data_IF_335292317796
#
_entry.id   IF_335292317796
#
_cell.length_a   1.000
_cell.length_b   1.000
_cell.length_c   1.000
_cell.angle_alpha   90.00
_cell.angle_beta   90.00
_cell.angle_gamma   90.00
#
_symmetry.space_group_name_H-M   'P 1'
#
loop_
_entity.id
_entity.type
_entity.pdbx_description
1 polymer ?
#
# COMPACT_ATOMS: atom_id res chain seq x y z
N UNK A 1 -8.95 -3.63 10.68
CA UNK A 1 -8.68 -5.25 11.06
C UNK A 1 -7.28 -5.66 10.99
N UNK A 2 -6.28 -4.86 10.23
CA UNK A 2 -4.95 -4.87 10.31
C UNK A 2 -3.83 -4.26 12.10
N UNK A 3 -4.54 -3.34 12.74
CA UNK A 3 -4.28 -2.76 14.00
C UNK A 3 -3.86 -4.16 14.69
N UNK A 4 -3.90 -4.56 14.84
CA UNK A 4 -4.22 -5.70 15.89
C UNK A 4 -2.97 -6.98 15.64
N UNK A 5 -2.62 -6.59 14.28
CA UNK A 5 -1.70 -7.95 13.86
C UNK A 5 0.01 -7.40 14.01
N UNK A 6 0.85 -9.10 14.36
CA UNK A 6 2.26 -8.82 14.56
C UNK A 6 2.86 -8.44 13.40
N UNK A 7 2.73 -7.31 12.69
CA UNK A 7 3.20 -6.38 11.30
C UNK A 7 3.02 -5.38 11.62
N UNK A 8 3.98 -4.71 10.53
CA UNK A 8 4.04 -2.85 10.35
C UNK A 8 3.07 -2.94 8.98
N UNK A 9 2.48 -1.89 9.38
CA UNK A 9 1.20 -1.55 7.85
C UNK A 9 1.75 -0.34 7.80
N UNK A 10 2.58 -0.30 6.24
CA UNK A 10 2.55 1.24 5.40
C UNK A 10 1.51 1.54 4.60
N UNK A 11 0.49 2.93 4.70
CA UNK A 11 -0.29 3.10 4.04
C UNK A 11 0.49 4.33 2.44
N UNK A 12 0.38 3.87 2.09
CA UNK A 12 0.51 4.60 0.88
C UNK A 12 -0.32 5.02 -0.17
N UNK A 13 -0.15 6.35 -0.39
CA UNK A 13 -0.70 7.04 -1.23
C UNK A 13 -0.37 8.34 -1.59
N UNK A 14 -0.96 9.14 -2.95
CA UNK A 14 -0.56 9.84 -2.91
C UNK A 14 -0.35 11.55 -2.21
N UNK A 15 0.25 12.33 -2.29
CA UNK A 15 0.89 13.20 -1.26
C UNK A 15 -0.61 14.08 -1.54
N UNK A 16 -1.03 14.29 -2.06
CA UNK A 16 -2.31 15.02 -2.17
C UNK A 16 -3.62 14.48 -1.79
N UNK A 17 -3.65 13.24 -1.35
CA UNK A 17 -4.60 12.18 -0.99
C UNK A 17 -5.13 12.89 0.51
N UNK A 18 -6.14 12.82 0.39
CA UNK A 18 -7.20 12.93 1.81
C UNK A 18 -6.69 11.78 2.69
N UNK A 19 -6.08 11.71 3.40
CA UNK A 19 -6.05 10.88 4.43
C UNK A 19 -6.55 11.35 5.84
N UNK A 20 -7.02 10.32 6.41
CA UNK A 20 -7.62 10.58 7.83
C UNK A 20 -6.97 11.39 8.39
N UNK A 21 -7.53 12.01 9.41
CA UNK A 21 -6.77 13.48 10.59
C UNK A 21 -5.92 12.63 11.72
N UNK A 22 -4.81 12.61 12.10
CA UNK A 22 -3.78 11.99 12.71
C UNK A 22 -5.00 11.77 14.49
N UNK A 23 -5.97 12.03 14.69
CA UNK A 23 -6.78 11.49 15.98
C UNK A 23 -7.54 10.50 15.45
N UNK A 24 -8.17 10.45 14.57
CA UNK A 24 -8.89 9.39 13.74
C UNK A 24 -7.91 7.78 13.89
N UNK A 25 -6.67 8.24 13.45
CA UNK A 25 -5.58 6.85 13.55
C UNK A 25 -5.51 6.66 15.08
N UNK A 26 -5.73 7.55 15.71
CA UNK A 26 -4.68 7.62 17.22
C UNK A 26 -4.95 6.38 17.76
N UNK A 27 -3.83 5.63 18.21
CA UNK A 27 -4.08 4.20 18.95
C UNK A 27 -3.60 3.09 17.46
N UNK A 28 -3.65 3.20 16.71
CA UNK A 28 -3.20 2.12 15.55
C UNK A 28 -1.52 1.90 15.42
N UNK A 29 -1.08 1.73 16.44
CA UNK A 29 0.81 1.28 16.97
C UNK A 29 1.47 0.97 15.75
N UNK A 30 0.73 0.11 14.80
CA UNK A 30 1.72 -0.97 13.28
C UNK A 30 1.18 0.28 12.56
N UNK A 31 0.75 1.47 12.36
CA UNK A 31 0.77 2.43 11.26
C UNK A 31 1.59 3.45 10.62
N UNK A 32 2.09 3.30 9.57
CA UNK A 32 2.84 4.58 9.28
C UNK A 32 2.18 5.17 7.64
N UNK A 33 1.99 6.45 7.95
CA UNK A 33 1.53 7.19 6.64
C UNK A 33 2.84 7.26 5.35
N UNK A 34 2.45 6.79 4.74
CA UNK A 34 3.68 7.14 3.42
C UNK A 34 3.22 7.88 2.03
N UNK A 35 3.07 9.40 2.35
CA UNK A 35 2.30 10.06 1.37
C UNK A 35 3.68 10.38 -0.04
N UNK A 36 3.45 9.78 -1.24
CA UNK A 36 4.37 9.96 -2.07
C UNK A 36 3.93 10.40 -3.31
N UNK A 37 4.73 11.31 -4.34
CA UNK A 37 4.00 11.81 -5.67
C UNK A 37 4.02 10.87 -6.56
N UNK A 38 4.56 9.81 -6.42
CA UNK A 38 4.55 8.28 -6.69
C UNK A 38 4.41 7.17 -6.34
N UNK A 39 3.27 7.11 -6.16
CA UNK A 39 3.11 5.34 -5.04
C UNK A 39 3.78 4.37 -5.79
N UNK A 40 4.10 4.01 -6.78
CA UNK A 40 4.32 3.41 -7.53
C UNK A 40 6.12 2.64 -7.40
N UNK A 41 6.45 3.86 -6.85
CA UNK A 41 8.20 3.93 -6.24
C UNK A 41 8.38 3.41 -4.79
N UNK A 42 7.31 3.38 -4.39
CA UNK A 42 7.38 2.49 -2.94
C UNK A 42 7.36 0.72 -2.96
N UNK A 43 6.97 0.36 -4.28
CA UNK A 43 7.03 -1.14 -4.27
C UNK A 43 8.89 -1.05 -4.76
N UNK A 44 9.22 -0.61 -5.08
CA UNK A 44 10.62 -0.67 -5.24
C UNK A 44 11.53 -0.65 -3.90
N UNK A 45 11.04 0.53 -3.04
CA UNK A 45 11.53 0.70 -2.40
C UNK A 45 11.42 -0.55 -0.55
N UNK A 46 10.40 -1.33 -0.83
CA UNK A 46 10.46 -2.29 -0.15
C UNK A 46 10.90 -3.39 0.33
N UNK A 47 11.33 -3.96 1.21
CA UNK A 47 11.71 -5.03 1.99
C UNK A 47 11.79 -6.52 0.80
N UNK A 48 12.69 -7.23 0.94
CA UNK A 48 12.03 -8.52 0.20
C UNK A 48 11.21 -9.73 1.44
N UNK A 49 10.63 -10.43 0.70
CA UNK A 49 9.43 -10.97 1.27
C UNK A 49 8.31 -9.54 1.68
N UNK A 50 7.83 -8.68 1.49
CA UNK A 50 6.77 -8.28 1.94
C UNK A 50 5.77 -8.08 1.41
N UNK A 51 4.39 -7.99 1.72
CA UNK A 51 2.98 -8.08 1.47
C UNK A 51 2.41 -7.06 1.04
N UNK A 52 2.27 -7.09 -0.08
CA UNK A 52 1.30 -6.21 -1.03
C UNK A 52 -0.23 -6.04 -1.09
N UNK A 53 -0.90 -5.00 -0.87
CA UNK A 53 -2.28 -4.98 -0.76
C UNK A 53 -2.51 -3.82 -2.15
N UNK A 54 -3.08 -3.74 -2.62
CA UNK A 54 -3.46 -2.67 -4.01
C UNK A 54 -4.53 -2.95 -3.74
N UNK A 55 -5.17 -1.18 -3.15
CA UNK A 55 -6.66 -0.75 -2.62
C UNK A 55 -6.90 0.70 -3.72
N UNK A 56 -6.60 0.69 -4.69
CA UNK A 56 -7.05 2.13 -5.59
C UNK A 56 -8.28 1.92 -6.43
N UNK A 57 -8.72 3.48 -6.68
CA UNK A 57 -9.68 3.18 -7.74
C UNK A 57 -9.11 3.84 -9.09
N UNK A 58 -7.68 3.43 -9.11
CA UNK A 58 -7.01 4.23 -10.64
C UNK A 58 -6.71 2.94 -11.26
N UNK A 59 -7.25 2.64 -12.24
CA UNK A 59 -7.16 1.33 -13.25
C UNK A 59 -5.51 1.45 -13.56
N UNK A 60 -4.73 2.54 -13.96
CA UNK A 60 -3.60 2.69 -15.05
C UNK A 60 -2.32 2.65 -13.58
N UNK A 61 -2.68 2.72 -12.35
CA UNK A 61 -2.10 2.93 -11.43
C UNK A 61 -1.66 1.44 -10.65
N UNK A 62 -3.42 0.88 -10.54
CA UNK A 62 -3.22 -0.44 -10.34
C UNK A 62 -2.45 -1.52 -11.30
N UNK A 63 -2.47 -1.28 -13.09
CA UNK A 63 -1.39 -1.80 -13.82
C UNK A 63 -0.61 -1.54 -13.29
N UNK A 64 0.13 -0.24 -13.26
CA UNK A 64 1.29 -0.22 -13.03
C UNK A 64 2.43 -0.91 -11.30
N UNK A 65 1.36 -0.49 -10.70
CA UNK A 65 1.94 -1.54 -9.29
C UNK A 65 1.72 -2.82 -9.32
N UNK A 66 0.89 -3.32 -10.02
CA UNK A 66 0.54 -4.77 -10.12
C UNK A 66 1.97 -5.50 -11.59
N UNK A 67 2.28 -4.84 -12.33
CA UNK A 67 3.73 -4.71 -13.15
C UNK A 67 4.66 -4.68 -12.61
N UNK A 68 4.38 -3.98 -11.89
CA UNK A 68 6.14 -4.18 -10.71
C UNK A 68 6.49 -4.98 -9.54
N UNK A 69 5.19 -4.98 -8.92
CA UNK A 69 5.33 -5.78 -8.16
C UNK A 69 5.63 -7.64 -8.32
N UNK A 70 4.96 -7.84 -9.40
CA UNK A 70 5.33 -9.27 -10.04
C UNK A 70 6.37 -9.38 -10.80
N UNK A 71 7.44 -8.53 -11.14
CA UNK A 71 8.30 -8.16 -12.01
C UNK A 71 9.51 -8.53 -10.79
N UNK A 72 9.17 -7.81 -9.48
CA UNK A 72 10.35 -8.17 -8.50
C UNK A 72 11.09 -9.54 -8.09
N UNK A 73 9.35 -10.10 -8.34
CA UNK A 73 9.48 -11.95 -7.99
C UNK A 73 9.81 -12.03 -6.47
N UNK A 74 10.29 -11.47 -5.61
CA UNK A 74 10.59 -11.67 -4.17
C UNK A 74 9.72 -10.91 -3.35
N UNK A 75 8.55 -10.92 -3.63
CA UNK A 75 7.31 -10.37 -2.76
C UNK A 75 7.35 -11.59 -2.10
N UNK A 76 6.74 -11.98 -0.74
CA UNK A 76 5.83 -12.76 0.11
C UNK A 76 4.38 -13.12 -0.33
N UNK A 77 3.30 -11.68 -0.50
CA UNK A 77 2.32 -11.68 -1.41
C UNK A 77 2.01 -10.74 -2.06
N UNK A 78 0.94 -10.77 -2.93
CA UNK A 78 0.18 -10.14 -3.66
C UNK A 78 -1.29 -9.66 -3.95
N UNK A 79 -2.34 -8.65 -3.54
CA UNK A 79 -3.52 -8.80 -3.45
C UNK A 79 -4.13 -7.73 -4.00
N UNK A 80 -4.54 -7.79 -4.63
CA UNK A 80 -5.42 -6.48 -5.49
C UNK A 80 -6.95 -6.47 -4.96
N UNK A 81 -7.79 -5.55 -4.89
CA UNK A 81 -8.94 -5.33 -4.77
C UNK A 81 -9.57 -5.42 -6.11
N UNK A 82 -10.14 -6.47 -6.25
CA UNK A 82 -11.27 -6.46 -7.85
C UNK A 82 -12.39 -4.72 -7.67
N UNK A 83 -12.35 -4.62 -8.98
CA UNK A 83 -13.34 -3.74 -9.09
C UNK A 83 -14.69 -3.84 -9.43
N UNK A 84 -15.44 -3.27 -8.77
CA UNK A 84 -17.37 -3.95 -9.27
C UNK A 84 -17.25 -4.15 -10.44
N UNK A 85 -18.32 -5.02 -11.02
CA UNK A 85 -18.52 -5.18 -12.63
C UNK A 85 -19.03 -4.18 -13.14
#
# INVERSE_FOLDING_TARGET
MLATLPCHVRWIDRRDAAFPPADALAGIGNLAIDARDEPADAVDAAPPHTYFVVMTHDHALDFVLAERILRRGDYAYFGMIGSPP
#
